data_IF_122519206462
#
_entry.id   IF_122519206462
#
_cell.length_a   1.000
_cell.length_b   1.000
_cell.length_c   1.000
_cell.angle_alpha   90.00
_cell.angle_beta   90.00
_cell.angle_gamma   90.00
#
_symmetry.space_group_name_H-M   'P 1'
#
loop_
_entity.id
_entity.type
_entity.pdbx_description
1 polymer ?
#
# COMPACT_ATOMS: atom_id res chain seq x y z
N UNK A 1 -6.57 -9.09 8.75
CA UNK A 1 -6.49 -7.77 9.18
C UNK A 1 -5.64 -7.25 8.23
N UNK A 2 -6.09 -6.31 7.40
CA UNK A 2 -4.67 -5.41 6.79
C UNK A 2 -4.14 -4.61 7.50
N UNK A 3 -2.73 -4.24 7.62
CA UNK A 3 -1.91 -3.18 8.32
C UNK A 3 -2.30 -1.84 7.88
N UNK A 4 -2.05 -1.80 6.47
CA UNK A 4 -2.30 -0.19 5.68
C UNK A 4 -3.38 -0.03 5.00
N UNK A 5 -4.15 0.89 5.11
CA UNK A 5 -4.98 1.00 3.80
C UNK A 5 -4.52 2.45 3.12
N UNK A 6 -5.70 2.12 1.95
CA UNK A 6 -4.75 3.42 0.53
C UNK A 6 -4.69 4.72 1.44
N UNK A 7 -4.97 5.26 2.04
CA UNK A 7 -5.10 6.90 2.68
C UNK A 7 -3.88 6.59 3.57
N UNK A 8 -3.71 6.00 4.21
CA UNK A 8 -2.37 5.82 5.21
C UNK A 8 -1.20 5.74 3.98
N UNK A 9 -0.98 5.37 3.33
CA UNK A 9 -0.02 4.74 1.67
C UNK A 9 0.17 6.07 1.32
N UNK A 10 -0.79 6.95 1.09
CA UNK A 10 -0.79 8.42 0.50
C UNK A 10 -0.27 9.81 0.81
N UNK A 11 0.05 9.34 2.30
CA UNK A 11 0.47 10.19 3.28
C UNK A 11 2.05 10.26 2.89
N UNK A 12 2.37 8.69 2.90
CA UNK A 12 3.69 8.27 3.29
C UNK A 12 4.36 8.26 2.21
N UNK A 13 3.64 7.91 0.92
CA UNK A 13 4.70 8.28 -0.67
C UNK A 13 3.62 9.42 -1.28
N UNK A 14 4.30 9.76 -2.27
CA UNK A 14 3.96 10.79 -3.15
C UNK A 14 3.05 10.79 -4.33
N UNK A 15 2.84 9.62 -4.61
CA UNK A 15 2.66 8.78 -5.84
C UNK A 15 1.24 9.18 -5.73
N UNK A 16 0.24 9.25 -6.68
CA UNK A 16 -1.13 9.79 -7.09
C UNK A 16 -1.92 8.84 -8.17
N UNK A 17 -3.00 8.94 -8.29
CA UNK A 17 -3.61 8.36 -9.48
C UNK A 17 -2.91 8.87 -10.85
N UNK A 18 -2.47 8.58 -11.91
CA UNK A 18 -2.97 6.90 -12.39
C UNK A 18 -1.56 5.74 -12.20
N UNK A 19 -0.13 6.57 -11.24
CA UNK A 19 0.47 6.04 -10.51
C UNK A 19 0.61 4.91 -9.42
N UNK A 20 -0.62 5.14 -8.67
CA UNK A 20 -0.66 4.79 -7.34
C UNK A 20 -1.18 3.35 -7.72
N UNK A 21 -0.28 2.43 -7.93
CA UNK A 21 -0.66 0.67 -7.87
C UNK A 21 -1.08 0.20 -6.92
N UNK A 22 -1.34 0.79 -5.74
CA UNK A 22 -1.17 -0.32 -4.39
C UNK A 22 -2.82 0.16 -3.63
N UNK A 23 -3.71 -0.61 -3.18
CA UNK A 23 -4.81 -0.65 -2.36
C UNK A 23 -4.58 -0.38 -1.47
N UNK A 24 -3.75 -1.86 -0.41
CA UNK A 24 -3.49 -2.02 1.09
C UNK A 24 -2.32 -2.69 0.93
N UNK A 25 -1.69 -2.63 2.37
CA UNK A 25 -0.81 -3.40 2.80
C UNK A 25 -1.57 -4.59 4.00
N UNK A 26 -0.93 -6.07 3.28
CA UNK A 26 -1.72 -7.03 4.05
C UNK A 26 -0.57 -7.22 5.16
N UNK A 27 1.15 -7.29 5.26
CA UNK A 27 1.76 -7.36 5.81
C UNK A 27 3.12 -6.15 5.76
N UNK A 28 3.75 -6.20 6.73
CA UNK A 28 4.69 -5.19 6.99
C UNK A 28 6.20 -5.74 7.94
N UNK A 29 7.01 -6.16 7.67
CA UNK A 29 8.20 -5.75 8.28
C UNK A 29 9.16 -5.06 8.03
N UNK A 30 8.83 -4.13 9.21
CA UNK A 30 10.13 -2.56 8.81
C UNK A 30 11.40 -3.08 8.39
N UNK A 31 12.16 -2.73 7.23
CA UNK A 31 13.78 -3.19 6.36
C UNK A 31 13.89 -4.14 6.07
N UNK A 32 12.68 -4.98 5.93
CA UNK A 32 12.84 -6.09 5.60
C UNK A 32 11.87 -6.98 4.34
N UNK A 33 10.73 -6.59 4.59
CA UNK A 33 9.69 -7.46 3.54
C UNK A 33 8.32 -6.20 3.74
N UNK A 34 7.39 -6.43 2.97
CA UNK A 34 5.96 -5.93 3.12
C UNK A 34 5.17 -6.58 1.53
N UNK A 35 4.01 -6.92 2.26
CA UNK A 35 3.52 -7.60 1.03
C UNK A 35 2.52 -6.54 0.95
N UNK A 36 1.90 -5.99 -0.25
CA UNK A 36 0.76 -5.25 -0.50
C UNK A 36 -0.10 -5.70 -1.60
N UNK A 37 -1.53 -5.44 -1.61
CA UNK A 37 -1.97 -5.84 -2.56
C UNK A 37 -2.97 -4.43 -3.51
N UNK A 38 -2.62 -5.44 -5.20
CA UNK A 38 -3.42 -4.32 -5.85
C UNK A 38 -4.58 -5.21 -6.27
N UNK A 39 -5.78 -4.18 -6.67
CA UNK A 39 -6.95 -4.84 -6.66
C UNK A 39 -7.54 -4.63 -8.54
N UNK A 40 -7.42 -5.24 -9.58
CA UNK A 40 -7.47 -5.36 -10.51
C UNK A 40 -9.05 -5.43 -10.83
N UNK A 41 -9.97 -4.59 -10.81
CA UNK A 41 -11.31 -4.79 -11.60
C UNK A 41 -11.16 -3.81 -12.75
#
# INVERSE_FOLDING_TARGET
>A
MSVMNIQEIKEIIPHRFPMLLLDRIEELEEGKRIVAKKMLR
#
